data_IF_989253058862
#
_entry.id   IF_989253058862
#
_cell.length_a   1.000
_cell.length_b   1.000
_cell.length_c   1.000
_cell.angle_alpha   90.00
_cell.angle_beta   90.00
_cell.angle_gamma   90.00
#
_symmetry.space_group_name_H-M   'P 1'
#
loop_
_entity.id
_entity.type
_entity.pdbx_description
1 polymer ?
#
# COMPACT_ATOMS: atom_id res chain seq x y z
N UNK A 1 4.26 43.36 -19.30
CA UNK A 1 2.82 42.60 -18.45
C UNK A 1 3.53 42.12 -17.41
N UNK A 2 3.53 42.35 -15.90
CA UNK A 2 3.96 42.46 -14.60
C UNK A 2 4.49 41.08 -14.34
N UNK A 3 5.25 40.58 -14.16
CA UNK A 3 5.40 38.76 -12.85
C UNK A 3 5.59 39.41 -11.52
N UNK A 4 4.92 39.32 -10.86
CA UNK A 4 4.82 39.52 -9.30
C UNK A 4 5.43 38.29 -8.69
N UNK A 5 7.00 38.11 -8.60
CA UNK A 5 7.63 37.08 -7.59
C UNK A 5 7.12 37.76 -6.28
N UNK A 6 6.60 36.83 -5.55
CA UNK A 6 6.31 36.72 -4.49
C UNK A 6 7.15 35.71 -3.62
N UNK A 7 7.75 36.30 -2.86
CA UNK A 7 8.59 35.10 -1.35
C UNK A 7 9.91 35.23 -1.86
N UNK A 8 10.59 36.55 -1.37
CA UNK A 8 11.55 36.72 -0.31
C UNK A 8 11.55 36.98 1.26
N UNK A 9 12.78 36.08 1.46
CA UNK A 9 13.09 36.01 3.43
C UNK A 9 12.62 35.33 3.88
N UNK A 10 12.59 34.21 4.61
CA UNK A 10 13.64 33.71 5.62
C UNK A 10 14.08 32.73 5.82
N UNK A 11 15.73 32.80 6.49
CA UNK A 11 16.41 32.15 6.36
C UNK A 11 16.96 32.34 7.66
N UNK A 12 16.73 31.47 8.68
CA UNK A 12 17.81 31.07 9.92
C UNK A 12 17.14 30.10 10.48
N UNK A 13 17.32 29.13 11.74
CA UNK A 13 18.53 28.37 11.78
C UNK A 13 18.39 27.34 12.35
N UNK A 14 19.14 25.86 12.58
CA UNK A 14 19.61 25.37 13.04
C UNK A 14 18.21 23.85 13.77
N UNK A 15 19.19 23.13 13.11
CA UNK A 15 18.83 21.51 13.76
C UNK A 15 17.90 21.15 15.13
N UNK A 16 17.26 19.96 15.10
CA UNK A 16 16.92 19.08 15.52
C UNK A 16 16.09 17.62 15.00
N UNK A 17 17.27 16.71 14.92
CA UNK A 17 16.83 15.39 14.79
C UNK A 17 15.45 15.12 15.61
N UNK A 18 14.49 14.55 15.85
CA UNK A 18 14.05 13.66 16.36
C UNK A 18 12.73 12.94 15.68
N UNK A 19 12.81 11.45 15.49
CA UNK A 19 11.95 10.52 14.66
C UNK A 19 10.93 10.63 15.54
N UNK A 20 9.41 10.67 15.04
CA UNK A 20 8.28 10.35 15.39
C UNK A 20 7.26 9.26 15.41
N UNK A 21 7.29 8.11 16.39
CA UNK A 21 6.79 6.97 15.99
C UNK A 21 5.41 6.92 15.95
N UNK A 22 4.84 5.83 15.16
CA UNK A 22 3.97 5.99 14.85
C UNK A 22 2.83 4.89 16.35
N UNK A 23 1.50 6.03 16.92
CA UNK A 23 0.77 5.70 17.81
C UNK A 23 0.07 4.48 17.64
N UNK A 24 0.12 3.59 18.25
CA UNK A 24 -1.34 2.34 18.21
C UNK A 24 -1.77 2.83 19.92
N UNK A 25 -2.84 2.55 19.72
CA UNK A 25 -3.96 2.59 20.84
C UNK A 25 -3.94 1.78 22.42
N UNK A 26 -3.88 2.08 23.76
CA UNK A 26 -3.53 1.29 24.79
C UNK A 26 -5.35 0.87 24.60
N UNK A 27 -5.38 -0.65 25.32
CA UNK A 27 -6.20 -0.78 26.43
C UNK A 27 -5.71 -1.62 27.75
N UNK A 28 -6.53 -0.91 28.75
CA UNK A 28 -5.66 -1.02 29.96
C UNK A 28 -5.79 -2.40 30.94
N UNK A 29 -4.62 -3.42 31.09
CA UNK A 29 -4.14 -3.95 32.00
C UNK A 29 -3.88 -3.58 33.54
N UNK A 30 -4.59 -4.21 34.89
CA UNK A 30 -4.43 -3.54 35.95
C UNK A 30 -2.66 -3.58 36.35
N UNK A 31 -2.38 -2.91 37.24
CA UNK A 31 -1.40 -3.05 37.80
C UNK A 31 -0.77 -3.60 38.82
N UNK A 32 -0.31 -4.67 38.89
CA UNK A 32 0.17 -5.44 40.60
C UNK A 32 1.71 -4.95 40.32
N UNK A 33 1.91 -4.30 41.82
CA UNK A 33 3.14 -3.53 42.01
C UNK A 33 4.39 -4.68 41.96
N UNK A 34 4.97 -5.07 41.30
CA UNK A 34 6.36 -6.17 41.12
C UNK A 34 7.48 -5.37 41.87
N UNK A 35 8.02 -6.12 42.58
CA UNK A 35 9.49 -4.86 43.22
C UNK A 35 10.47 -4.57 42.17
N UNK A 36 11.27 -3.64 42.86
CA UNK A 36 11.87 -3.38 42.08
C UNK A 36 13.94 -4.01 41.99
N UNK A 37 13.09 -4.52 40.92
CA UNK A 37 15.21 -5.06 40.44
C UNK A 37 15.81 -4.71 40.29
N UNK A 38 16.94 -4.16 41.25
CA UNK A 38 17.85 -2.91 40.82
C UNK A 38 18.64 -3.85 40.03
N UNK A 39 18.69 -3.56 38.64
CA UNK A 39 19.24 -3.82 37.34
C UNK A 39 20.54 -3.28 37.55
N UNK A 40 21.80 -4.34 37.90
CA UNK A 40 23.43 -4.04 38.23
C UNK A 40 23.92 -3.88 36.72
N UNK A 41 23.88 -2.76 36.60
CA UNK A 41 24.36 -2.10 34.69
C UNK A 41 26.11 -3.01 34.97
N UNK A 42 26.27 -4.28 34.56
CA UNK A 42 27.66 -4.81 34.42
C UNK A 42 28.40 -4.03 33.29
N UNK A 43 28.97 -3.29 33.59
CA UNK A 43 29.62 -2.12 32.89
C UNK A 43 30.79 -3.74 32.03
N UNK A 44 30.59 -3.99 30.83
CA UNK A 44 31.73 -4.92 30.53
C UNK A 44 32.89 -4.31 30.02
N UNK A 45 34.00 -4.27 30.42
CA UNK A 45 35.27 -3.61 29.98
C UNK A 45 35.58 -4.86 28.89
N UNK A 46 35.08 -5.11 27.92
CA UNK A 46 35.81 -5.68 26.85
C UNK A 46 36.78 -5.01 25.71
N UNK A 47 37.94 -5.29 25.80
CA UNK A 47 38.87 -4.82 24.74
C UNK A 47 38.10 -4.59 23.58
N UNK A 48 37.37 -3.51 23.15
CA UNK A 48 36.02 -2.94 22.40
C UNK A 48 37.36 -3.27 20.76
N UNK A 49 37.28 -4.23 20.35
CA UNK A 49 37.34 -4.42 18.94
C UNK A 49 36.32 -3.38 18.04
N UNK A 50 36.59 -1.99 17.56
CA UNK A 50 35.35 -1.78 16.79
C UNK A 50 34.48 -2.40 15.50
N UNK A 51 33.53 -2.43 15.92
CA UNK A 51 32.45 -2.89 14.87
C UNK A 51 32.80 -3.02 13.65
N UNK A 52 33.69 -4.01 12.83
CA UNK A 52 33.82 -4.30 11.13
C UNK A 52 32.45 -2.72 10.15
N UNK A 53 33.29 -2.27 10.19
CA UNK A 53 32.37 -1.06 9.11
C UNK A 53 31.90 -2.08 7.99
N UNK A 54 30.55 -2.28 8.24
CA UNK A 54 29.79 -2.95 7.17
C UNK A 54 29.69 -1.88 5.90
N UNK A 55 30.27 -3.05 4.90
CA UNK A 55 30.58 -2.22 3.46
C UNK A 55 28.95 -2.42 3.25
N UNK A 56 28.65 -1.43 2.88
CA UNK A 56 27.13 -1.21 2.09
C UNK A 56 27.44 -1.24 0.49
N UNK A 57 27.21 -2.56 0.21
CA UNK A 57 27.09 -2.56 -1.68
C UNK A 57 25.73 -1.63 -2.17
N UNK A 58 26.75 -0.27 -2.54
CA UNK A 58 25.57 0.47 -3.29
C UNK A 58 25.04 -0.11 -4.81
N UNK A 59 23.69 -0.18 -4.69
CA UNK A 59 23.01 -0.46 -6.34
C UNK A 59 22.68 0.14 -7.05
N UNK A 60 23.23 1.17 -8.01
CA UNK A 60 22.57 1.91 -8.90
C UNK A 60 21.21 1.74 -9.18
N UNK A 61 21.42 0.47 -9.52
CA UNK A 61 19.61 0.13 -10.27
C UNK A 61 18.36 0.23 -9.03
N UNK A 62 18.84 -0.22 -8.06
CA UNK A 62 17.55 0.15 -6.96
C UNK A 62 17.78 1.70 -6.67
N UNK A 63 18.51 2.66 -6.52
CA UNK A 63 18.53 4.40 -6.60
C UNK A 63 17.35 4.90 -7.41
N UNK A 64 18.45 4.15 -8.78
CA UNK A 64 16.91 4.70 -9.91
C UNK A 64 15.47 4.02 -9.31
N UNK A 65 14.95 2.64 -9.12
CA UNK A 65 14.09 2.71 -8.89
C UNK A 65 13.27 3.28 -8.08
N UNK A 66 13.63 3.57 -6.79
CA UNK A 66 13.61 4.88 -5.87
C UNK A 66 13.22 6.20 -6.49
N UNK A 67 14.04 6.76 -7.09
CA UNK A 67 13.87 8.31 -7.70
C UNK A 67 12.92 8.68 -8.55
N UNK A 68 12.75 7.47 -9.28
CA UNK A 68 11.42 7.09 -10.21
C UNK A 68 9.87 7.03 -9.73
N UNK A 69 10.12 6.09 -8.14
CA UNK A 69 8.89 6.35 -7.93
C UNK A 69 8.75 7.64 -6.82
N UNK A 70 9.77 8.29 -6.48
CA UNK A 70 9.35 9.22 -5.44
C UNK A 70 8.21 10.46 -6.13
N UNK A 71 8.16 10.72 -7.09
CA UNK A 71 7.18 11.86 -7.59
C UNK A 71 5.71 11.45 -8.02
N UNK A 72 5.78 10.35 -8.93
CA UNK A 72 4.27 9.72 -8.44
C UNK A 72 3.55 9.29 -7.26
N UNK A 73 4.90 8.65 -6.13
CA UNK A 73 4.19 8.81 -4.80
C UNK A 73 3.38 10.07 -4.20
N UNK A 74 4.10 11.47 -4.30
CA UNK A 74 3.69 12.58 -3.86
C UNK A 74 2.39 12.75 -4.47
N UNK A 75 2.55 12.78 -5.90
CA UNK A 75 1.02 13.07 -7.21
C UNK A 75 -0.19 12.35 -6.37
N UNK A 76 0.27 10.97 -6.28
CA UNK A 76 -1.16 10.08 -5.86
C UNK A 76 -1.43 10.05 -4.51
N UNK A 77 -0.82 10.51 -3.62
CA UNK A 77 -0.96 10.90 -2.43
C UNK A 77 -1.77 12.21 -1.93
N UNK A 78 -1.60 13.07 -3.01
CA UNK A 78 -2.33 14.40 -2.97
C UNK A 78 -3.52 14.20 -3.87
N UNK A 79 -3.88 13.59 -4.81
CA UNK A 79 -4.77 13.03 -5.25
C UNK A 79 -5.85 12.64 -4.20
N UNK A 80 -5.19 11.68 -3.42
CA UNK A 80 -6.24 10.65 -2.61
C UNK A 80 -6.14 11.40 -1.47
N UNK A 81 -5.64 12.63 -1.08
CA UNK A 81 -6.30 13.42 0.05
C UNK A 81 -7.27 14.68 -0.78
N UNK A 82 -7.17 14.98 -1.69
CA UNK A 82 -8.47 15.63 -2.41
C UNK A 82 -9.67 15.19 -2.48
N UNK A 83 -9.15 13.82 -3.30
CA UNK A 83 -10.18 12.88 -3.32
C UNK A 83 -11.04 12.40 -1.85
N UNK A 84 -10.29 12.15 -0.74
CA UNK A 84 -11.06 11.89 0.58
C UNK A 84 -12.05 13.17 1.10
N UNK A 85 -12.19 14.60 0.49
CA UNK A 85 -12.54 15.70 1.17
C UNK A 85 -13.84 15.58 0.20
N UNK A 86 -15.31 16.03 0.94
CA UNK A 86 -16.45 16.35 0.33
C UNK A 86 -16.57 17.28 -0.96
N UNK A 87 -16.04 18.17 -0.51
CA UNK A 87 -15.69 19.27 -1.85
C UNK A 87 -14.95 19.15 -3.26
N UNK A 88 -13.71 17.62 -3.12
CA UNK A 88 -13.01 17.52 -3.70
C UNK A 88 -11.66 18.63 -3.76
N UNK A 89 -11.75 19.62 -3.02
CA UNK A 89 -10.53 20.78 -2.78
C UNK A 89 -10.15 20.34 -1.30
N UNK A 90 -8.97 20.89 -1.11
CA UNK A 90 -7.75 21.34 -0.20
C UNK A 90 -7.42 22.86 0.22
N UNK A 91 -8.05 22.94 1.13
CA UNK A 91 -7.05 24.46 2.18
C UNK A 91 -5.78 23.98 2.00
N UNK A 92 -5.12 25.17 1.36
CA UNK A 92 -3.49 25.08 1.30
C UNK A 92 -2.95 24.90 2.98
N UNK A 93 -3.83 25.91 3.40
CA UNK A 93 -3.43 25.70 5.09
C UNK A 93 -3.63 24.66 5.71
N UNK A 94 -4.49 23.63 5.21
CA UNK A 94 -4.93 22.14 5.91
C UNK A 94 -3.99 21.25 5.42
N UNK A 95 -3.25 22.05 4.41
CA UNK A 95 -1.94 21.08 3.57
C UNK A 95 -1.05 20.23 4.90
N UNK A 96 -0.54 21.15 5.58
CA UNK A 96 0.08 20.68 6.78
C UNK A 96 -0.15 19.67 7.69
N UNK A 97 -1.73 20.10 7.45
CA UNK A 97 -2.15 19.12 8.81
C UNK A 97 -2.39 17.62 8.59
N UNK A 98 -2.53 17.65 6.86
CA UNK A 98 -2.53 16.36 6.71
C UNK A 98 -0.93 15.13 5.88
N UNK A 99 -0.19 16.44 5.74
CA UNK A 99 1.32 16.00 5.69
C UNK A 99 2.20 16.10 5.91
N UNK A 100 2.02 16.53 7.40
CA UNK A 100 2.81 17.45 8.19
C UNK A 100 3.89 18.66 7.43
N UNK A 101 4.65 19.28 8.64
CA UNK A 101 5.06 20.71 8.25
C UNK A 101 6.51 20.66 7.41
N UNK A 102 7.07 19.29 7.13
CA UNK A 102 8.56 18.66 6.81
C UNK A 102 7.77 18.45 5.05
N UNK A 103 7.06 18.00 4.92
CA UNK A 103 6.63 17.02 3.59
C UNK A 103 5.46 18.26 3.10
N UNK A 104 4.96 19.22 3.69
CA UNK A 104 4.43 20.38 3.15
C UNK A 104 4.97 20.96 1.97
N UNK A 105 6.13 21.44 1.88
CA UNK A 105 6.97 21.48 1.05
C UNK A 105 7.28 21.32 -0.61
N UNK A 106 7.21 19.84 -0.18
CA UNK A 106 7.49 18.56 -1.48
C UNK A 106 6.00 19.07 -2.00
N UNK A 107 4.96 18.86 -1.13
CA UNK A 107 3.36 18.61 -1.95
C UNK A 107 3.54 20.10 -2.84
N UNK A 108 3.68 21.31 -2.23
CA UNK A 108 3.65 22.53 -2.57
C UNK A 108 4.61 22.72 -4.21
N UNK A 109 5.96 22.02 -4.06
CA UNK A 109 6.31 22.03 -4.85
C UNK A 109 6.00 20.86 -6.49
N UNK A 110 4.99 20.23 -5.79
CA UNK A 110 3.93 19.13 -6.84
C UNK A 110 2.96 20.30 -7.39
N UNK A 111 2.39 20.87 -6.55
CA UNK A 111 1.42 21.87 -7.28
C UNK A 111 1.71 22.66 -8.48
N UNK A 112 2.84 23.43 -7.74
CA UNK A 112 3.56 24.03 -8.98
C UNK A 112 3.98 23.77 -10.25
N UNK A 113 4.32 22.52 -9.96
CA UNK A 113 5.06 21.87 -10.92
C UNK A 113 4.12 21.11 -12.13
N UNK A 114 3.38 20.40 -11.62
CA UNK A 114 2.37 20.09 -12.43
C UNK A 114 0.71 20.12 -12.58
N UNK A 115 0.47 22.00 -12.92
CA UNK A 115 -0.64 22.91 -12.97
C UNK A 115 -1.46 21.54 -14.07
N UNK A 116 -0.96 20.85 -15.18
CA UNK A 116 -2.05 19.66 -15.66
C UNK A 116 -3.11 19.19 -14.64
N UNK A 117 -2.22 18.70 -13.47
CA UNK A 117 -2.79 18.03 -12.48
C UNK A 117 -3.32 18.47 -11.54
N UNK A 118 -2.94 19.77 -11.11
CA UNK A 118 -3.43 20.01 -9.84
C UNK A 118 -3.99 21.85 -10.13
N UNK A 119 -4.68 22.31 -10.14
CA UNK A 119 -5.40 23.45 -9.92
C UNK A 119 -5.36 24.68 -8.41
N UNK A 120 -5.23 25.27 -8.84
CA UNK A 120 -4.54 26.14 -7.37
C UNK A 120 -6.05 27.66 -7.66
N UNK A 121 -7.01 27.48 -6.76
CA UNK A 121 -8.08 28.53 -6.87
C UNK A 121 -7.78 29.23 -5.69
N UNK A 122 -7.68 30.84 -5.73
CA UNK A 122 -7.58 31.81 -5.06
C UNK A 122 -9.02 32.89 -5.26
N UNK A 123 -9.93 33.02 -4.69
CA UNK A 123 -10.89 33.90 -4.50
C UNK A 123 -10.61 35.29 -3.58
N UNK A 124 -10.71 36.49 -4.02
CA UNK A 124 -10.81 37.93 -3.08
C UNK A 124 -10.78 37.58 -2.14
N UNK A 125 -11.63 36.80 -1.43
CA UNK A 125 -12.46 36.57 -0.29
C UNK A 125 -12.86 34.91 0.21
N UNK A 126 -11.82 34.23 -0.58
CA UNK A 126 -11.91 32.87 0.17
C UNK A 126 -10.32 32.55 0.30
N UNK A 127 -9.81 31.43 0.96
CA UNK A 127 -8.61 31.12 1.39
C UNK A 127 -8.00 30.41 -0.13
N UNK A 128 -6.98 30.46 -0.57
CA UNK A 128 -6.47 29.62 -1.41
C UNK A 128 -6.88 28.22 -1.28
N UNK A 129 -6.64 27.57 -2.30
CA UNK A 129 -7.57 25.96 -2.35
C UNK A 129 -6.57 25.27 -3.60
N UNK A 130 -6.11 23.45 -3.26
CA UNK A 130 -6.01 22.94 -4.44
C UNK A 130 -7.08 22.02 -5.02
N UNK A 131 -6.99 21.75 -5.87
CA UNK A 131 -8.08 20.80 -6.68
C UNK A 131 -7.70 20.08 -7.66
N UNK A 132 -8.56 19.05 -7.96
CA UNK A 132 -7.80 17.97 -9.25
C UNK A 132 -8.49 19.27 -10.53
N UNK A 133 -7.71 19.34 -11.99
CA UNK A 133 -8.47 19.76 -12.93
C UNK A 133 -9.13 18.81 -13.53
N UNK A 134 -10.26 19.39 -14.47
CA UNK A 134 -11.15 18.83 -14.62
C UNK A 134 -10.77 17.03 -15.62
N UNK A 135 -9.70 17.61 -16.41
CA UNK A 135 -8.77 16.19 -17.12
C UNK A 135 -8.53 15.39 -15.89
N UNK A 136 -7.50 15.83 -14.95
CA UNK A 136 -7.44 15.02 -13.44
C UNK A 136 -8.37 14.10 -13.19
N UNK A 137 -9.65 15.23 -12.77
CA UNK A 137 -10.61 14.32 -12.06
C UNK A 137 -11.61 13.37 -12.75
N UNK A 138 -11.59 13.66 -14.03
CA UNK A 138 -12.05 12.58 -15.43
C UNK A 138 -10.81 11.44 -15.42
N UNK A 139 -9.98 11.26 -14.83
CA UNK A 139 -9.24 10.32 -15.08
C UNK A 139 -9.08 9.49 -14.08
N UNK A 140 -9.23 9.86 -12.92
CA UNK A 140 -9.85 9.76 -11.56
C UNK A 140 -10.35 9.06 -11.35
N UNK A 141 -11.83 9.21 -12.20
CA UNK A 141 -12.82 8.41 -12.04
C UNK A 141 -13.38 7.28 -13.14
N UNK A 142 -12.41 7.26 -13.86
CA UNK A 142 -12.09 6.00 -15.27
C UNK A 142 -11.43 5.35 -14.46
N UNK A 143 -10.05 5.66 -13.07
CA UNK A 143 -9.31 4.43 -12.52
C UNK A 143 -10.38 3.87 -11.60
N UNK A 144 -11.37 4.62 -10.76
CA UNK A 144 -11.90 3.81 -10.54
C UNK A 144 -13.26 3.16 -10.94
N UNK A 145 -13.55 3.15 -12.01
CA UNK A 145 -14.50 2.36 -13.09
C UNK A 145 -13.68 0.88 -13.03
N UNK A 146 -12.43 1.36 -13.63
CA UNK A 146 -11.28 0.11 -13.81
C UNK A 146 -11.88 -0.66 -13.09
N UNK A 147 -10.96 0.00 -11.28
CA UNK A 147 -11.07 -0.97 -10.58
C UNK A 147 -11.94 -1.80 -10.27
N UNK A 148 -13.24 -1.46 -10.49
CA UNK A 148 -14.42 -2.25 -10.33
C UNK A 148 -14.46 -3.20 -11.32
N UNK A 149 -14.22 -2.92 -12.57
CA UNK A 149 -14.07 -4.15 -13.63
C UNK A 149 -13.46 -4.90 -13.48
N UNK A 150 -12.10 -4.52 -12.54
CA UNK A 150 -11.10 -5.37 -12.82
C UNK A 150 -11.04 -6.65 -11.47
N UNK A 151 -12.27 -5.92 -10.29
CA UNK A 151 -12.54 -7.22 -9.28
C UNK A 151 -12.65 -8.80 -10.02
N UNK A 152 -13.56 -9.08 -10.65
CA UNK A 152 -13.45 -10.29 -11.25
C UNK A 152 -12.13 -10.88 -11.19
N UNK A 153 -11.33 -10.28 -11.89
CA UNK A 153 -9.52 -10.74 -12.18
C UNK A 153 -9.11 -11.23 -10.91
N UNK A 154 -9.44 -9.62 -10.33
CA UNK A 154 -8.48 -9.78 -8.67
C UNK A 154 -8.73 -11.16 -8.22
N UNK A 155 -10.11 -11.19 -8.25
CA UNK A 155 -10.99 -12.94 -7.12
C UNK A 155 -10.30 -14.56 -7.89
N UNK A 156 -10.40 -13.82 -9.53
CA UNK A 156 -9.54 -15.11 -9.99
C UNK A 156 -7.81 -15.54 -9.77
N UNK A 157 -7.23 -14.26 -9.57
CA UNK A 157 -5.94 -14.20 -9.41
C UNK A 157 -5.72 -14.61 -7.67
N UNK A 158 -6.30 -14.35 -6.93
CA UNK A 158 -6.70 -14.92 -5.95
C UNK A 158 -6.56 -16.09 -5.44
N UNK A 159 -8.08 -16.62 -6.34
CA UNK A 159 -8.82 -18.35 -6.09
C UNK A 159 -7.04 -19.24 -6.95
N UNK A 160 -6.47 -18.66 -8.19
CA UNK A 160 -5.23 -19.30 -8.26
C UNK A 160 -4.35 -19.58 -7.30
N UNK A 161 -3.81 -18.64 -7.09
CA UNK A 161 -3.11 -18.24 -5.97
C UNK A 161 -3.12 -19.21 -4.83
N UNK A 162 -4.29 -19.18 -4.32
CA UNK A 162 -4.40 -20.47 -3.17
C UNK A 162 -4.27 -21.50 -3.25
N UNK A 163 -5.26 -21.88 -5.03
CA UNK A 163 -5.32 -23.16 -5.45
C UNK A 163 -3.60 -24.06 -5.82
N UNK A 164 -2.33 -22.70 -5.81
CA UNK A 164 -1.12 -22.85 -5.83
C UNK A 164 -0.39 -23.60 -4.32
N UNK A 165 -1.08 -22.90 -3.35
CA UNK A 165 -0.17 -22.98 -2.14
C UNK A 165 -0.32 -24.29 -1.16
N UNK A 166 -0.03 -24.70 -0.42
CA UNK A 166 -0.30 -25.98 0.23
C UNK A 166 -1.29 -25.92 1.15
N UNK A 167 -2.46 -27.13 1.07
CA UNK A 167 -3.75 -27.17 2.01
C UNK A 167 -4.71 -25.82 0.82
N UNK A 168 -4.39 -25.28 -0.17
CA UNK A 168 -5.24 -24.27 -0.83
C UNK A 168 -5.64 -23.04 0.15
N UNK A 169 -4.38 -22.76 1.27
CA UNK A 169 -4.82 -21.42 2.56
C UNK A 169 -2.87 -20.79 2.43
N UNK A 170 -3.21 -19.56 3.01
CA UNK A 170 -2.31 -18.86 3.11
C UNK A 170 -2.36 -17.85 4.25
N UNK A 171 -1.69 -17.40 5.05
CA UNK A 171 -1.55 -16.34 6.33
C UNK A 171 -1.80 -15.00 5.33
N UNK A 172 -3.18 -14.17 6.12
CA UNK A 172 -3.85 -13.28 5.58
C UNK A 172 -2.60 -12.03 5.74
N UNK A 173 -1.96 -11.85 6.76
CA UNK A 173 -1.02 -11.14 6.94
C UNK A 173 0.41 -11.21 5.58
N UNK A 174 0.54 -12.41 4.87
CA UNK A 174 1.18 -12.29 4.05
C UNK A 174 0.68 -11.76 2.71
N UNK A 175 -0.67 -11.96 2.18
CA UNK A 175 -1.23 -11.66 1.14
C UNK A 175 -1.36 -10.22 1.70
N UNK A 176 -1.54 -9.58 2.75
CA UNK A 176 -1.55 -8.11 2.79
C UNK A 176 -0.36 -7.45 3.04
N UNK A 177 0.94 -8.21 2.88
CA UNK A 177 2.40 -7.77 2.57
C UNK A 177 2.28 -7.22 1.42
N UNK A 178 1.42 -8.42 0.72
CA UNK A 178 1.70 -8.30 -0.63
C UNK A 178 0.36 -7.46 -1.76
N UNK A 179 -0.43 -6.87 -1.12
CA UNK A 179 -1.67 -6.65 -1.58
C UNK A 179 -0.70 -5.27 -2.69
N UNK A 180 -0.50 -4.71 -2.76
CA UNK A 180 -0.24 -3.55 -4.00
C UNK A 180 0.35 -4.39 -4.97
N UNK A 181 1.22 -5.35 -4.51
CA UNK A 181 1.73 -6.42 -6.41
C UNK A 181 0.69 -6.91 -6.75
N UNK A 182 -0.67 -7.50 -6.08
CA UNK A 182 -1.40 -8.33 -5.99
C UNK A 182 -2.78 -7.54 -6.73
N UNK A 183 -2.84 -6.15 -6.73
CA UNK A 183 -3.64 -4.91 -7.56
C UNK A 183 -5.37 -4.71 -6.45
N UNK A 184 -4.87 -5.98 -5.17
CA UNK A 184 -5.62 -6.18 -4.42
C UNK A 184 -6.39 -4.44 -3.56
N UNK A 185 -7.27 -4.73 -3.18
CA UNK A 185 -7.93 -3.04 -2.12
C UNK A 185 -7.12 -3.27 -0.80
N UNK A 186 -5.93 -1.97 -0.98
CA UNK A 186 -5.88 -2.30 1.11
C UNK A 186 -6.62 -2.26 1.90
N UNK A 187 -8.40 -2.10 1.61
CA UNK A 187 -9.20 -2.78 2.60
C UNK A 187 -9.90 -4.51 2.14
N UNK A 188 -9.32 -5.03 1.16
CA UNK A 188 -9.35 -6.41 0.47
C UNK A 188 -10.16 -7.35 1.38
N UNK A 189 -9.14 -7.23 3.09
CA UNK A 189 -10.17 -8.33 3.98
C UNK A 189 -11.62 -8.30 4.43
N UNK A 190 -12.18 -6.50 4.11
CA UNK A 190 -13.39 -5.94 4.56
C UNK A 190 -14.22 -5.84 3.49
N UNK A 191 -13.63 -5.53 1.93
CA UNK A 191 -14.53 -4.91 1.17
C UNK A 191 -14.32 -6.07 0.06
N UNK A 192 -13.36 -7.25 -0.14
CA UNK A 192 -13.72 -8.33 -1.75
C UNK A 192 -13.98 -9.26 -0.44
N UNK A 193 -13.20 -10.14 0.10
CA UNK A 193 -13.37 -10.89 0.67
C UNK A 193 -14.48 -11.71 0.95
N UNK A 194 -15.50 -10.65 2.00
CA UNK A 194 -17.32 -10.60 2.29
C UNK A 194 -17.54 -11.11 1.20
N UNK A 195 -17.51 -10.66 0.06
CA UNK A 195 -18.60 -10.55 -1.46
C UNK A 195 -18.50 -12.02 -2.34
N UNK A 196 -17.21 -13.08 -1.39
CA UNK A 196 -17.21 -14.24 -2.31
C UNK A 196 -16.81 -14.67 -1.11
N UNK A 197 -18.07 -15.78 -0.14
CA UNK A 197 -18.26 -16.27 0.95
C UNK A 197 -18.22 -17.82 0.05
N UNK A 198 -18.54 -17.67 -0.84
CA UNK A 198 -18.40 -19.51 -1.58
C UNK A 198 -16.92 -19.65 -2.30
N UNK A 199 -16.00 -18.70 -2.67
CA UNK A 199 -14.44 -18.99 -2.92
C UNK A 199 -13.72 -18.76 -1.64
N UNK A 200 -13.61 -17.92 -0.82
CA UNK A 200 -13.30 -17.38 0.65
C UNK A 200 -13.28 -17.76 2.37
N UNK A 201 -12.95 -18.21 2.85
CA UNK A 201 -13.08 -17.96 4.18
C UNK A 201 -11.82 -17.57 4.89
N UNK A 202 -11.89 -17.01 5.89
CA UNK A 202 -11.23 -16.53 6.91
C UNK A 202 -11.27 -17.72 8.07
N UNK A 203 -10.15 -18.36 8.28
CA UNK A 203 -9.78 -19.38 9.48
C UNK A 203 -8.84 -19.30 10.43
N UNK A 204 -9.51 -18.97 11.53
CA UNK A 204 -7.96 -18.89 12.72
C UNK A 204 -7.12 -20.13 13.10
N UNK A 205 -5.81 -20.50 13.18
CA UNK A 205 -4.79 -21.30 12.79
C UNK A 205 -4.09 -20.97 13.65
N UNK A 206 -3.63 -21.53 14.83
CA UNK A 206 -2.74 -20.92 16.00
C UNK A 206 -2.42 -19.67 16.31
N UNK A 207 -3.61 -19.15 16.17
CA UNK A 207 -3.60 -17.69 16.66
C UNK A 207 -3.37 -16.82 15.64
N UNK A 208 -3.27 -17.24 14.12
CA UNK A 208 -3.14 -15.91 13.39
C UNK A 208 -4.14 -16.74 12.26
N UNK A 209 -4.71 -15.66 11.54
CA UNK A 209 -5.95 -15.64 10.71
C UNK A 209 -5.31 -16.26 8.98
N UNK A 210 -5.42 -17.20 8.57
CA UNK A 210 -5.56 -17.74 7.07
C UNK A 210 -6.43 -17.59 6.40
N UNK A 211 -6.51 -17.12 5.19
CA UNK A 211 -7.28 -17.37 3.66
C UNK A 211 -7.15 -18.38 2.92
N UNK A 212 -8.41 -19.09 3.06
CA UNK A 212 -9.03 -20.79 3.03
C UNK A 212 -9.38 -20.33 1.53
N UNK A 213 -9.51 -21.15 0.59
CA UNK A 213 -10.01 -21.69 -0.32
C UNK A 213 -11.50 -22.72 -0.13
N UNK A 214 -12.37 -22.14 -0.45
CA UNK A 214 -13.32 -23.49 0.16
C UNK A 214 -13.94 -24.30 -1.24
N UNK A 215 -13.64 -23.42 -2.93
CA UNK A 215 -14.03 -24.28 -3.70
C UNK A 215 -13.01 -24.14 -4.84
N UNK A 216 -12.52 -25.65 -4.93
CA UNK A 216 -11.15 -25.57 -5.80
C UNK A 216 -12.41 -25.90 -7.43
N UNK A 217 -11.44 -25.02 -8.49
CA UNK A 217 -12.36 -24.93 -9.36
C UNK A 217 -11.08 -25.31 -10.52
N UNK A 218 -11.12 -26.50 -11.25
CA UNK A 218 -10.94 -27.36 -12.07
C UNK A 218 -10.34 -26.99 -13.53
N UNK A 219 -11.32 -25.67 -13.92
CA UNK A 219 -11.11 -24.63 -15.40
C UNK A 219 -10.05 -23.83 -15.03
N UNK A 220 -9.38 -23.68 -13.69
CA UNK A 220 -8.79 -22.53 -13.69
C UNK A 220 -7.05 -23.09 -13.21
N UNK A 221 -7.31 -24.56 -12.91
CA UNK A 221 -6.36 -25.04 -12.75
C UNK A 221 -5.57 -25.47 -14.59
N UNK A 222 -5.65 -24.79 -15.47
CA UNK A 222 -5.52 -25.20 -17.10
C UNK A 222 -4.53 -24.15 -17.04
N UNK A 223 -3.39 -24.39 -17.34
CA UNK A 223 -1.76 -23.31 -17.86
C UNK A 223 -2.13 -22.36 -19.32
N UNK A 224 -1.80 -21.57 -19.74
CA UNK A 224 -1.96 -20.35 -20.69
C UNK A 224 -1.44 -21.34 -22.10
N UNK A 225 -0.53 -22.50 -21.54
CA UNK A 225 -0.12 -23.30 -22.35
C UNK A 225 -0.70 -24.44 -23.31
N UNK A 226 -1.42 -24.90 -21.92
CA UNK A 226 -1.86 -26.16 -22.42
C UNK A 226 -3.86 -25.93 -22.73
N UNK A 227 -4.16 -24.37 -22.57
CA UNK A 227 -5.45 -23.97 -23.06
C UNK A 227 -4.67 -23.28 -24.59
N UNK A 228 -3.69 -22.82 -24.94
CA UNK A 228 -3.04 -22.74 -26.61
C UNK A 228 -2.72 -24.12 -27.52
N UNK A 229 -2.64 -25.19 -26.70
CA UNK A 229 -2.31 -26.32 -26.95
C UNK A 229 -3.66 -27.21 -27.61
N UNK A 230 -4.74 -26.96 -26.81
CA UNK A 230 -6.38 -27.13 -26.80
C UNK A 230 -6.96 -26.36 -28.19
N UNK A 231 -6.49 -25.27 -28.28
CA UNK A 231 -7.29 -24.34 -29.34
C UNK A 231 -6.10 -24.46 -31.02
N UNK A 232 -5.12 -25.09 -30.50
CA UNK A 232 -4.00 -25.47 -32.06
C UNK A 232 -4.01 -26.86 -32.45
N UNK A 233 -5.46 -27.56 -31.90
CA UNK A 233 -5.71 -29.25 -32.23
C UNK A 233 -4.91 -30.05 -32.14
N UNK A 234 -4.23 -30.15 -31.40
CA UNK A 234 -3.74 -31.20 -30.65
C UNK A 234 -4.36 -32.09 -29.83
N UNK A 235 -5.01 -33.26 -30.01
CA UNK A 235 -5.53 -34.41 -29.55
C UNK A 235 -4.96 -35.62 -28.46
N UNK A 236 -4.06 -34.68 -27.57
CA UNK A 236 -3.76 -35.42 -26.76
C UNK A 236 -4.62 -36.33 -25.75
N UNK A 237 -5.06 -37.67 -26.01
CA UNK A 237 -5.98 -38.20 -25.21
C UNK A 237 -5.88 -38.66 -23.75
N UNK A 238 -6.86 -38.12 -23.36
CA UNK A 238 -7.69 -38.27 -21.83
C UNK A 238 -6.16 -37.73 -20.55
N UNK A 239 -6.63 -36.88 -20.03
CA UNK A 239 -6.15 -36.89 -18.97
C UNK A 239 -6.17 -37.42 -17.62
N UNK A 240 -5.69 -38.02 -16.87
CA UNK A 240 -6.00 -38.90 -15.73
C UNK A 240 -6.70 -37.59 -14.25
N UNK A 241 -7.81 -38.29 -13.99
CA UNK A 241 -8.76 -37.64 -13.05
C UNK A 241 -7.66 -37.20 -11.88
N UNK A 242 -7.48 -36.59 -11.74
CA UNK A 242 -6.74 -36.78 -10.23
C UNK A 242 -7.80 -35.45 -9.15
N UNK A 243 -8.93 -36.62 -8.42
CA UNK A 243 -9.28 -35.93 -7.36
C UNK A 243 -8.20 -35.39 -6.15
N UNK A 244 -7.86 -34.37 -6.65
CA UNK A 244 -7.47 -33.94 -5.17
C UNK A 244 -8.38 -33.54 -3.78
N UNK A 245 -8.57 -34.33 -3.21
CA UNK A 245 -8.95 -33.75 -1.83
C UNK A 245 -8.93 -33.15 -0.89
N UNK A 246 -9.42 -31.85 -1.21
CA UNK A 246 -8.99 -31.01 0.07
C UNK A 246 -10.41 -31.82 1.26
N UNK A 247 -9.69 -32.70 2.38
CA UNK A 247 -10.07 -33.31 3.07
C UNK A 247 -10.23 -31.96 3.83
N UNK A 248 -11.15 -31.30 4.57
CA UNK A 248 -11.53 -29.97 5.91
C UNK A 248 -11.23 -31.36 6.55
N UNK A 249 -10.82 -31.53 7.27
CA UNK A 249 -10.04 -31.70 8.81
C UNK A 249 -11.01 -30.47 10.31
#
# INVERSE_FOLDING_TARGET
MHRTSIFSCFHQSSKSFLLYKKDVSAFPFPFQKSSAMLISLKQKSSGGRRPKKKIYHRVHELDRVMDLQKKPSLILHLKAIIQSQKHQHLLLRNLEKQVGFVQKWNFMAVIEKYPSIFHVGADSRAPPFVTLTEKARKVANEEAEARELMEPILVKNLRKLLMMAVDCRLPLEKIEFIENELGLPQDFKKSLIPKYPEFFSVKDVSGKAYLHLENWDSTLAVTVREERLTSEGVTLSNPPKKKAKCELS
#
